data_IF_618619783810
#
_entry.id   IF_618619783810
#
_cell.length_a   1.000
_cell.length_b   1.000
_cell.length_c   1.000
_cell.angle_alpha   90.00
_cell.angle_beta   90.00
_cell.angle_gamma   90.00
#
_symmetry.space_group_name_H-M   'P 1'
#
loop_
_entity.id
_entity.type
_entity.pdbx_description
1 polymer ?
#
# COMPACT_ATOMS: atom_id res chain seq x y z
N UNK A 1 -48.53 -31.59 -42.66
CA UNK A 1 -48.87 -30.55 -41.47
C UNK A 1 -47.28 -30.29 -40.93
N UNK A 2 -46.95 -28.96 -41.48
CA UNK A 2 -45.90 -28.23 -40.65
C UNK A 2 -45.88 -28.33 -39.33
N UNK A 3 -45.32 -28.82 -38.36
CA UNK A 3 -44.93 -28.17 -36.97
C UNK A 3 -44.51 -27.18 -36.75
N UNK A 4 -44.73 -26.13 -36.21
CA UNK A 4 -43.60 -24.49 -36.13
C UNK A 4 -43.87 -25.10 -34.59
N UNK A 5 -42.01 -25.48 -34.11
CA UNK A 5 -41.54 -24.77 -32.62
C UNK A 5 -40.99 -23.76 -32.47
N UNK A 6 -42.19 -22.92 -32.20
CA UNK A 6 -41.65 -21.47 -31.32
C UNK A 6 -40.83 -21.79 -29.59
N UNK A 7 -39.73 -21.35 -30.18
CA UNK A 7 -38.56 -21.61 -28.91
C UNK A 7 -39.30 -20.22 -28.48
N UNK A 8 -39.42 -20.32 -26.85
CA UNK A 8 -39.36 -18.83 -25.81
C UNK A 8 -38.39 -18.87 -25.14
N UNK A 9 -37.44 -18.24 -26.38
CA UNK A 9 -36.78 -17.61 -25.09
C UNK A 9 -36.79 -16.64 -23.86
N UNK A 10 -36.96 -17.77 -23.12
CA UNK A 10 -36.99 -16.52 -21.07
C UNK A 10 -35.49 -15.54 -21.37
N UNK A 11 -35.83 -14.17 -21.67
CA UNK A 11 -34.32 -13.65 -20.92
C UNK A 11 -34.79 -13.10 -19.71
N UNK A 12 -34.06 -13.93 -19.03
CA UNK A 12 -34.20 -13.82 -16.81
C UNK A 12 -32.92 -12.60 -17.17
N UNK A 13 -33.78 -11.39 -17.14
CA UNK A 13 -33.10 -9.77 -16.93
C UNK A 13 -32.19 -10.14 -15.07
N UNK A 14 -31.26 -10.31 -14.99
CA UNK A 14 -30.72 -10.43 -13.81
C UNK A 14 -30.30 -8.79 -13.18
N UNK A 15 -31.47 -8.19 -12.48
CA UNK A 15 -31.72 -7.15 -11.78
C UNK A 15 -30.52 -7.30 -10.78
N UNK A 16 -29.34 -6.84 -11.17
CA UNK A 16 -28.24 -6.09 -10.09
C UNK A 16 -29.20 -5.54 -8.99
N UNK A 17 -29.42 -5.86 -7.73
CA UNK A 17 -30.09 -5.39 -6.86
C UNK A 17 -28.67 -4.27 -6.47
N UNK A 18 -29.10 -2.93 -6.66
CA UNK A 18 -28.29 -1.74 -6.05
C UNK A 18 -28.67 -2.26 -4.61
N UNK A 19 -27.03 -2.51 -4.03
CA UNK A 19 -27.45 -2.53 -2.21
C UNK A 19 -27.06 -0.93 -1.59
N UNK A 20 -28.60 -0.98 -0.95
CA UNK A 20 -28.72 0.21 -0.10
C UNK A 20 -27.70 0.41 0.51
N UNK A 21 -27.34 1.86 0.53
CA UNK A 21 -26.34 2.47 1.21
C UNK A 21 -27.03 1.80 2.86
N UNK A 22 -25.66 1.81 3.82
CA UNK A 22 -25.63 1.35 5.13
C UNK A 22 -25.91 2.62 5.75
N UNK A 23 -26.40 2.77 6.72
CA UNK A 23 -26.27 3.90 7.72
C UNK A 23 -25.52 3.32 8.98
N UNK A 24 -24.87 4.44 9.31
CA UNK A 24 -24.48 4.21 10.67
C UNK A 24 -24.42 5.46 11.73
N UNK A 25 -25.41 5.39 12.60
CA UNK A 25 -25.68 6.39 13.42
C UNK A 25 -24.21 6.90 14.29
N UNK A 26 -23.25 8.10 14.10
CA UNK A 26 -22.67 8.71 15.11
C UNK A 26 -23.39 8.56 16.75
N UNK A 27 -22.21 8.33 17.58
CA UNK A 27 -22.71 8.39 19.29
C UNK A 27 -22.44 10.11 19.56
N UNK A 28 -22.69 10.04 20.77
CA UNK A 28 -22.44 11.35 21.33
C UNK A 28 -20.82 12.00 21.41
N UNK A 29 -20.18 12.63 20.73
CA UNK A 29 -18.89 13.20 20.72
C UNK A 29 -17.86 12.39 19.78
N UNK A 30 -18.93 11.43 19.45
CA UNK A 30 -17.49 10.76 18.43
C UNK A 30 -16.95 10.86 17.20
N UNK A 31 -16.00 10.72 17.19
CA UNK A 31 -14.94 10.98 15.93
C UNK A 31 -14.21 10.16 15.22
N UNK A 32 -14.32 10.12 13.99
CA UNK A 32 -13.20 8.78 12.95
C UNK A 32 -12.59 8.97 12.45
N UNK A 33 -11.31 8.56 12.61
CA UNK A 33 -10.46 8.44 11.26
C UNK A 33 -10.13 6.94 10.51
N UNK A 34 -9.02 7.04 9.54
CA UNK A 34 -9.17 6.17 8.78
C UNK A 34 -8.94 6.18 7.33
N UNK A 35 -9.40 4.87 6.51
CA UNK A 35 -9.90 5.39 5.10
C UNK A 35 -8.52 5.44 4.42
N UNK A 36 -8.24 7.01 4.61
CA UNK A 36 -6.90 7.54 3.61
C UNK A 36 -5.68 7.90 4.41
N UNK A 37 -4.82 7.54 4.00
CA UNK A 37 -3.00 8.64 4.60
C UNK A 37 -3.11 10.12 4.14
N UNK A 38 -3.35 9.87 2.94
CA UNK A 38 -3.34 11.46 2.35
C UNK A 38 -4.51 12.53 2.38
N UNK A 39 -5.57 12.28 3.49
CA UNK A 39 -6.19 13.34 3.89
C UNK A 39 -5.48 13.29 5.48
N UNK A 40 -4.86 12.50 6.03
CA UNK A 40 -4.90 12.81 7.82
C UNK A 40 -5.03 14.17 8.44
N UNK A 41 -4.91 15.32 7.23
CA UNK A 41 -4.94 16.64 8.40
C UNK A 41 -6.83 17.02 8.41
N UNK A 42 -7.40 16.01 7.35
CA UNK A 42 -8.80 16.59 7.58
C UNK A 42 -9.63 15.32 8.72
N UNK A 43 -9.03 14.60 9.18
CA UNK A 43 -9.41 13.68 10.44
C UNK A 43 -8.79 14.94 12.12
N UNK A 44 -9.94 14.08 12.64
CA UNK A 44 -10.90 13.30 12.93
C UNK A 44 -12.25 14.30 11.72
N UNK A 45 -12.92 13.48 10.43
CA UNK A 45 -13.68 13.60 10.24
C UNK A 45 -14.75 14.28 10.54
N UNK A 46 -14.93 15.38 10.07
CA UNK A 46 -16.42 16.18 9.97
C UNK A 46 -17.79 15.69 8.71
N UNK A 47 -18.90 16.60 9.45
CA UNK A 47 -19.61 16.40 8.46
C UNK A 47 -19.85 17.42 7.37
N UNK A 48 -19.93 16.63 5.79
CA UNK A 48 -19.65 17.41 5.08
C UNK A 48 -20.37 16.86 3.71
N UNK A 49 -20.25 17.66 2.43
CA UNK A 49 -20.93 17.33 1.03
C UNK A 49 -20.03 16.12 0.78
N UNK A 50 -18.69 15.84 1.04
CA UNK A 50 -17.86 15.03 0.67
C UNK A 50 -17.96 13.83 0.97
N UNK A 51 -17.87 13.20 -0.50
CA UNK A 51 -17.70 11.65 -0.60
C UNK A 51 -15.94 11.04 -0.56
N UNK A 52 -15.65 10.16 -0.03
CA UNK A 52 -14.56 9.77 0.08
C UNK A 52 -14.83 8.09 -0.26
N UNK A 53 -14.45 8.48 -1.70
CA UNK A 53 -14.52 6.96 -2.48
C UNK A 53 -13.07 5.94 -2.63
N UNK A 54 -12.99 5.00 -1.46
CA UNK A 54 -11.41 3.93 -1.44
C UNK A 54 -11.52 3.08 -3.36
N UNK A 55 -12.46 3.09 -3.51
CA UNK A 55 -12.30 2.52 -4.86
C UNK A 55 -11.61 2.91 -6.27
N UNK A 56 -11.76 4.57 -6.13
CA UNK A 56 -11.46 5.52 -7.07
C UNK A 56 -10.55 6.87 -6.56
N UNK A 57 -10.48 6.69 -5.30
CA UNK A 57 -9.08 7.71 -5.14
C UNK A 57 -8.31 7.29 -3.69
N UNK A 58 -6.91 7.43 -4.09
CA UNK A 58 -5.94 6.88 -3.50
C UNK A 58 -5.26 8.38 -2.28
N UNK A 59 -5.45 9.62 -2.77
CA UNK A 59 -4.80 11.16 -2.69
C UNK A 59 -3.20 11.26 -2.60
N UNK A 60 -2.21 10.05 -3.77
CA UNK A 60 -1.63 9.98 -3.71
C UNK A 60 -0.84 9.41 -2.80
N UNK A 61 -1.59 8.55 -2.11
CA UNK A 61 -1.04 7.90 -0.87
C UNK A 61 -1.67 6.80 -0.73
N UNK A 62 -1.29 5.81 0.34
CA UNK A 62 -1.68 4.72 0.80
C UNK A 62 -3.39 5.05 1.09
N UNK A 63 -4.58 4.06 0.64
CA UNK A 63 -6.05 3.94 1.47
C UNK A 63 -6.04 2.10 2.29
N UNK A 64 -6.93 2.34 2.88
CA UNK A 64 -7.00 0.86 3.74
C UNK A 64 -9.12 1.12 3.84
N UNK A 65 -9.47 -0.16 3.78
CA UNK A 65 -10.94 -0.14 4.04
C UNK A 65 -11.82 -0.09 5.47
N UNK A 66 -10.95 0.58 6.30
CA UNK A 66 -11.03 0.56 7.84
C UNK A 66 -11.28 1.96 8.04
N UNK A 67 -12.19 2.11 9.15
CA UNK A 67 -12.65 3.32 10.09
C UNK A 67 -12.44 3.26 11.07
N UNK A 68 -11.84 4.20 12.33
CA UNK A 68 -11.58 3.86 13.12
C UNK A 68 -12.52 4.95 14.21
N UNK A 69 -12.98 4.99 15.70
CA UNK A 69 -13.56 5.52 16.34
C UNK A 69 -13.05 5.57 17.87
N UNK A 70 -12.76 7.39 18.08
CA UNK A 70 -12.83 7.51 19.67
C UNK A 70 -13.37 6.50 20.88
N UNK A 71 -14.27 6.05 20.18
CA UNK A 71 -15.23 5.03 21.22
C UNK A 71 -15.08 3.81 20.96
N UNK A 72 -14.15 3.45 20.32
CA UNK A 72 -13.61 1.78 20.59
C UNK A 72 -14.68 1.16 19.51
N UNK A 73 -15.09 1.59 17.93
CA UNK A 73 -16.23 1.32 17.22
C UNK A 73 -14.90 1.36 16.15
N UNK A 74 -15.33 0.15 15.02
CA UNK A 74 -14.56 0.34 13.97
C UNK A 74 -15.35 0.33 12.47
N UNK A 75 -15.48 0.50 11.37
CA UNK A 75 -15.78 -0.28 10.60
C UNK A 75 -14.97 -0.68 9.32
N UNK A 76 -15.35 -1.87 9.23
CA UNK A 76 -14.02 -3.17 7.75
C UNK A 76 -14.71 -3.59 7.04
N UNK A 77 -14.29 -3.30 5.60
CA UNK A 77 -14.38 -4.57 5.29
C UNK A 77 -13.19 -5.10 3.94
N UNK A 78 -13.34 -6.12 3.21
CA UNK A 78 -12.52 -6.96 2.68
C UNK A 78 -12.21 -6.49 0.99
N UNK A 79 -13.40 -5.33 1.28
CA UNK A 79 -13.23 -4.68 -0.10
C UNK A 79 -13.44 -2.99 -0.02
N UNK A 80 -12.83 -2.62 -1.32
CA UNK A 80 -13.07 -0.47 -1.22
C UNK A 80 -14.39 -0.41 -0.85
N UNK A 81 -14.86 0.89 -0.31
CA UNK A 81 -15.96 0.97 -0.26
C UNK A 81 -16.57 3.03 -0.55
N UNK A 82 -17.30 3.42 -0.66
CA UNK A 82 -17.41 4.80 -0.38
C UNK A 82 -17.64 4.97 1.12
N UNK A 83 -17.84 6.69 1.73
CA UNK A 83 -18.29 7.07 2.88
C UNK A 83 -18.69 8.39 2.94
N UNK A 84 -19.43 9.02 3.36
CA UNK A 84 -19.58 10.37 3.54
C UNK A 84 -20.64 10.40 4.96
N UNK A 85 -19.79 11.53 5.66
CA UNK A 85 -20.16 12.40 6.98
C UNK A 85 -21.29 13.06 6.87
N UNK A 86 -22.47 12.82 7.62
CA UNK A 86 -23.66 14.03 6.82
C UNK A 86 -24.25 13.40 8.30
N UNK A 87 -25.42 14.52 8.31
CA UNK A 87 -26.41 14.61 9.42
C UNK A 87 -26.44 13.49 10.84
N UNK A 88 -25.28 13.64 11.40
CA UNK A 88 -25.05 13.04 12.40
C UNK A 88 -24.64 11.02 12.57
N UNK A 89 -24.35 10.90 10.90
CA UNK A 89 -24.39 9.52 9.89
C UNK A 89 -22.93 9.36 9.68
N UNK A 90 -22.38 8.23 9.59
CA UNK A 90 -21.92 7.90 8.18
C UNK A 90 -22.47 6.91 7.32
N UNK A 91 -22.48 7.47 6.02
CA UNK A 91 -23.45 6.86 4.81
C UNK A 91 -22.29 5.69 3.93
N UNK A 92 -22.64 4.94 4.09
CA UNK A 92 -22.13 4.03 3.31
C UNK A 92 -22.09 3.17 1.98
N UNK A 93 -21.55 3.66 1.53
CA UNK A 93 -21.90 2.34 -0.16
C UNK A 93 -20.90 1.36 -0.70
N UNK A 94 -21.39 -0.10 -0.23
CA UNK A 94 -20.70 -0.78 -0.05
C UNK A 94 -19.90 -1.26 -1.64
N UNK A 95 -19.26 -2.36 -2.44
CA UNK A 95 -18.77 -2.36 -3.34
C UNK A 95 -19.24 -3.62 -3.52
N UNK A 96 -18.13 -4.78 -3.29
CA UNK A 96 -18.10 -6.17 -3.77
C UNK A 96 -17.98 -6.90 -2.71
N UNK A 97 -18.09 -6.33 -1.29
CA UNK A 97 -17.83 -7.00 -0.06
C UNK A 97 -18.82 -6.47 1.07
N UNK A 98 -19.01 -7.41 1.96
CA UNK A 98 -19.99 -6.26 3.27
C UNK A 98 -19.19 -5.35 3.54
N UNK A 99 -19.94 -4.42 4.23
CA UNK A 99 -19.13 -3.37 5.50
C UNK A 99 -19.97 -3.45 6.56
N UNK A 100 -18.93 -3.98 7.54
CA UNK A 100 -19.65 -3.98 8.70
C UNK A 100 -19.14 -2.88 9.90
N UNK A 101 -19.96 -2.52 10.92
CA UNK A 101 -19.26 -2.06 12.04
C UNK A 101 -19.58 -2.54 13.21
N UNK A 102 -18.54 -2.70 14.29
CA UNK A 102 -18.07 -3.31 15.10
C UNK A 102 -17.86 -2.36 16.31
N UNK A 103 -17.87 -3.14 17.54
CA UNK A 103 -17.32 -2.45 18.62
C UNK A 103 -15.99 -3.10 19.70
N UNK A 104 -15.41 -2.84 19.76
CA UNK A 104 -13.76 -3.68 20.68
C UNK A 104 -13.41 -2.17 21.60
N UNK A 105 -13.78 -2.63 22.19
CA UNK A 105 -13.87 -1.79 24.05
C UNK A 105 -14.61 -0.22 23.83
N UNK A 106 -13.76 0.84 23.92
CA UNK A 106 -14.26 2.00 24.54
C UNK A 106 -12.79 3.27 23.84
N UNK A 107 -11.99 2.76 23.30
CA UNK A 107 -11.40 3.71 22.70
C UNK A 107 -10.58 3.66 21.10
N UNK A 108 -9.91 4.24 20.76
CA UNK A 108 -9.20 4.57 19.52
C UNK A 108 -8.63 3.26 19.27
N UNK A 109 -7.37 3.40 20.60
CA UNK A 109 -6.45 2.63 20.91
C UNK A 109 -7.21 1.06 20.46
N UNK A 110 -8.52 0.98 21.60
CA UNK A 110 -9.20 -0.75 21.50
C UNK A 110 -9.28 -0.98 19.91
N UNK A 111 -10.13 -0.55 19.15
CA UNK A 111 -10.06 -0.64 17.68
C UNK A 111 -9.42 -0.74 17.00
N UNK A 112 -8.24 0.32 16.96
CA UNK A 112 -7.13 -0.35 16.47
C UNK A 112 -6.57 -1.62 16.18
N UNK A 113 -6.47 -2.16 17.59
CA UNK A 113 -5.86 -3.22 18.12
C UNK A 113 -7.00 -4.20 17.61
N UNK A 114 -8.21 -3.74 17.58
CA UNK A 114 -8.62 -5.47 17.16
C UNK A 114 -8.66 -5.33 15.97
N UNK A 115 -8.91 -4.63 14.63
CA UNK A 115 -8.52 -4.63 13.60
C UNK A 115 -7.25 -5.03 13.53
N UNK A 116 -6.34 -4.45 13.74
CA UNK A 116 -4.37 -5.17 13.46
C UNK A 116 -4.67 -6.79 14.10
N UNK A 117 -5.14 -7.18 14.86
CA UNK A 117 -5.27 -8.71 15.29
C UNK A 117 -6.10 -9.33 14.37
N UNK A 118 -7.26 -8.90 13.92
CA UNK A 118 -8.06 -9.80 13.13
C UNK A 118 -7.13 -9.29 11.64
N UNK A 119 -6.71 -8.50 11.09
CA UNK A 119 -6.66 -8.61 9.97
C UNK A 119 -5.87 -8.56 9.32
N UNK A 120 -4.37 -7.61 10.24
CA UNK A 120 -3.04 -7.49 10.08
C UNK A 120 -2.54 -8.69 11.38
N UNK A 121 -2.41 -9.60 11.84
CA UNK A 121 -2.25 -10.48 12.45
C UNK A 121 -0.46 -10.88 12.38
N UNK A 122 0.33 -10.38 13.32
CA UNK A 122 1.25 -10.59 13.32
C UNK A 122 2.05 -11.77 12.69
N UNK A 123 3.09 -11.85 12.04
CA UNK A 123 3.57 -13.35 11.58
C UNK A 123 4.78 -14.10 12.66
N UNK A 124 5.18 -12.88 14.11
CA UNK A 124 5.83 -13.32 14.79
C UNK A 124 7.38 -13.10 14.02
N UNK A 125 7.57 -13.30 12.94
CA UNK A 125 8.94 -12.57 12.19
C UNK A 125 9.01 -11.12 12.80
N UNK A 126 10.59 -10.71 12.59
CA UNK A 126 10.76 -9.51 13.14
C UNK A 126 11.99 -9.15 11.82
N UNK A 127 12.13 -7.97 11.04
CA UNK A 127 13.03 -7.97 10.28
C UNK A 127 14.65 -8.02 11.02
N UNK A 128 15.74 -8.05 10.73
CA UNK A 128 17.13 -8.07 11.15
C UNK A 128 16.80 -6.94 12.30
N UNK A 129 17.91 -7.19 13.51
CA UNK A 129 17.95 -5.73 14.25
C UNK A 129 18.95 -4.79 13.97
N UNK A 130 19.54 -5.20 12.60
CA UNK A 130 20.48 -3.82 12.26
C UNK A 130 19.49 -2.98 11.42
N UNK A 131 18.57 -3.28 11.50
CA UNK A 131 17.31 -1.87 10.86
C UNK A 131 16.85 -1.12 11.77
N UNK A 132 17.14 -1.66 13.20
CA UNK A 132 16.46 -0.44 14.58
C UNK A 132 17.80 -0.22 14.65
N UNK A 133 18.84 -0.79 15.00
CA UNK A 133 19.96 -0.38 15.91
C UNK A 133 21.05 0.41 15.04
N UNK A 134 21.32 0.61 13.77
CA UNK A 134 22.29 1.29 12.90
C UNK A 134 21.54 2.17 11.56
N UNK A 135 22.36 3.15 11.35
CA UNK A 135 21.59 4.09 10.20
C UNK A 135 21.75 2.89 9.20
N UNK A 136 20.19 3.50 8.24
CA UNK A 136 20.20 3.35 7.07
C UNK A 136 20.39 4.88 6.07
N UNK A 137 21.17 4.43 5.42
CA UNK A 137 21.83 5.38 4.26
C UNK A 137 20.71 5.10 3.14
N UNK A 138 20.61 6.17 2.14
CA UNK A 138 19.62 6.40 1.14
C UNK A 138 20.57 7.13 0.11
N UNK A 139 20.82 6.55 -1.09
CA UNK A 139 21.78 7.07 -1.93
C UNK A 139 20.62 7.94 -2.88
N UNK A 140 19.69 8.57 -2.45
CA UNK A 140 17.95 8.74 -3.57
C UNK A 140 19.06 10.20 -3.83
N UNK A 141 19.04 11.05 -2.51
CA UNK A 141 19.43 12.85 -2.50
C UNK A 141 20.60 12.97 -3.25
N UNK A 142 21.51 11.95 -3.30
CA UNK A 142 23.02 12.22 -3.56
C UNK A 142 22.80 11.42 -4.97
N UNK A 143 22.51 10.43 -5.60
CA UNK A 143 23.23 10.41 -7.10
C UNK A 143 21.79 10.05 -7.80
N UNK A 144 20.38 10.49 -7.06
CA UNK A 144 19.10 10.61 -7.91
C UNK A 144 19.21 9.80 -8.66
N UNK A 145 18.98 9.85 -10.15
CA UNK A 145 18.89 8.95 -10.82
C UNK A 145 20.37 8.21 -11.67
N UNK A 146 20.77 8.66 -11.22
CA UNK A 146 22.33 8.19 -11.92
C UNK A 146 23.26 7.09 -10.63
N UNK A 147 22.22 6.41 -10.78
CA UNK A 147 22.81 5.12 -9.44
C UNK A 147 23.58 4.14 -10.66
N UNK A 148 25.11 4.62 -10.05
CA UNK A 148 26.26 3.38 -10.32
C UNK A 148 27.23 2.92 -9.56
N UNK A 149 28.00 2.20 -9.59
CA UNK A 149 28.91 1.20 -9.01
C UNK A 149 30.04 2.15 -8.19
N UNK A 150 30.48 3.08 -8.87
CA UNK A 150 31.62 4.07 -8.68
C UNK A 150 31.10 4.60 -7.42
N UNK A 151 29.88 5.47 -8.03
CA UNK A 151 29.41 6.61 -6.59
C UNK A 151 28.81 6.18 -5.74
N UNK A 152 28.44 4.95 -5.70
CA UNK A 152 27.66 4.11 -3.91
C UNK A 152 29.00 3.79 -3.93
N UNK A 153 30.14 3.16 -4.37
CA UNK A 153 31.23 3.26 -3.35
C UNK A 153 31.80 4.12 -3.06
N UNK A 154 32.03 5.36 -3.43
CA UNK A 154 32.39 6.77 -2.85
C UNK A 154 31.70 7.09 -1.88
N UNK A 155 30.41 6.70 -1.95
CA UNK A 155 29.13 7.04 -0.72
C UNK A 155 29.19 6.60 0.48
N UNK A 156 29.78 5.57 0.26
CA UNK A 156 29.95 4.34 1.30
C UNK A 156 31.67 4.88 2.17
N UNK A 157 32.50 5.44 1.42
CA UNK A 157 33.58 5.50 1.78
C UNK A 157 33.73 6.70 2.56
N UNK A 158 32.72 7.92 1.86
CA UNK A 158 32.76 8.77 2.55
C UNK A 158 31.79 8.98 3.96
N UNK A 159 30.89 7.99 3.84
CA UNK A 159 30.28 8.06 5.35
C UNK A 159 31.49 7.45 6.36
N UNK A 160 32.63 6.19 6.12
CA UNK A 160 33.23 6.23 7.29
C UNK A 160 34.47 6.79 6.68
N UNK A 161 34.78 8.10 6.27
CA UNK A 161 35.91 9.18 6.06
C UNK A 161 35.24 10.56 7.31
N UNK A 162 34.08 10.61 7.33
CA UNK A 162 33.39 11.47 8.09
C UNK A 162 33.37 10.80 9.84
N UNK A 163 33.53 9.80 9.97
CA UNK A 163 33.19 9.39 11.28
C UNK A 163 31.86 8.58 10.93
N UNK A 164 31.10 8.92 10.57
CA UNK A 164 29.52 7.77 10.53
C UNK A 164 29.55 6.01 10.64
N UNK A 165 28.97 6.02 11.47
CA UNK A 165 28.79 4.69 11.84
C UNK A 165 28.27 3.74 10.51
N UNK A 166 28.98 2.54 10.27
CA UNK A 166 28.10 1.69 9.62
C UNK A 166 26.96 1.25 9.80
N UNK A 167 26.08 0.57 8.82
CA UNK A 167 24.92 0.17 9.12
C UNK A 167 24.24 -0.09 7.81
N UNK A 168 23.04 0.25 7.16
CA UNK A 168 22.15 -0.42 5.60
C UNK A 168 22.70 0.43 4.59
N UNK A 169 23.49 0.48 3.36
CA UNK A 169 23.38 0.97 2.08
C UNK A 169 22.04 1.13 1.54
N UNK A 170 21.08 1.71 1.26
CA UNK A 170 19.96 1.20 0.50
C UNK A 170 20.21 2.02 -0.89
N UNK A 171 20.72 1.58 -2.04
CA UNK A 171 20.53 1.74 -3.71
C UNK A 171 19.52 1.50 -3.96
N UNK A 172 18.96 3.05 -4.57
CA UNK A 172 17.65 3.57 -4.42
C UNK A 172 17.62 3.39 -5.94
N UNK A 173 16.53 4.37 -6.62
CA UNK A 173 15.57 3.87 -7.91
C UNK A 173 16.96 4.16 -8.88
N UNK A 174 16.40 3.21 -10.14
CA UNK A 174 17.71 2.70 -11.14
C UNK A 174 18.59 2.26 -11.26
N UNK A 175 18.80 1.52 -10.48
CA UNK A 175 19.74 0.61 -10.52
C UNK A 175 19.73 -0.63 -10.92
N UNK A 176 18.27 -0.71 -11.69
CA UNK A 176 18.00 -1.80 -12.43
C UNK A 176 17.70 -1.90 -13.58
N UNK A 177 17.79 -2.99 -14.40
CA UNK A 177 17.47 -2.59 -15.98
C UNK A 177 16.35 -2.33 -16.66
N UNK A 178 15.24 -2.56 -15.52
CA UNK A 178 13.75 -2.37 -15.87
C UNK A 178 12.94 -2.36 -14.41
N UNK A 179 11.44 -1.39 -14.45
CA UNK A 179 11.04 -1.91 -13.02
C UNK A 179 10.27 -3.06 -13.66
N UNK A 180 10.22 -3.77 -12.82
CA UNK A 180 9.96 -5.57 -12.71
C UNK A 180 11.25 -6.31 -12.81
N UNK A 181 12.63 -5.40 -13.67
CA UNK A 181 13.36 -6.95 -14.11
C UNK A 181 14.86 -6.72 -13.17
N UNK A 182 14.77 -7.27 -12.01
CA UNK A 182 15.47 -7.37 -10.90
C UNK A 182 16.77 -7.50 -11.07
N UNK A 183 17.88 -6.96 -11.93
CA UNK A 183 18.69 -7.29 -12.05
C UNK A 183 19.52 -6.17 -12.40
N UNK A 184 20.96 -5.53 -12.16
CA UNK A 184 21.13 -4.80 -12.45
C UNK A 184 22.00 -4.22 -13.44
N UNK A 185 21.70 -3.02 -14.03
CA UNK A 185 22.23 -2.14 -15.61
C UNK A 185 23.52 -2.62 -15.48
N UNK A 186 24.24 -3.03 -16.52
CA UNK A 186 25.28 -3.73 -16.60
C UNK A 186 26.16 -2.72 -17.22
N UNK A 187 25.67 -1.34 -18.11
CA UNK A 187 26.35 0.28 -18.03
C UNK A 187 26.61 1.27 -17.27
N UNK A 188 25.44 0.57 -15.63
CA UNK A 188 25.92 1.36 -14.71
C UNK A 188 26.54 0.48 -13.39
N UNK A 189 26.32 -0.78 -13.25
CA UNK A 189 27.13 -1.56 -12.42
C UNK A 189 27.66 -2.80 -12.84
N UNK A 190 28.99 -2.48 -13.66
CA UNK A 190 29.86 -4.12 -14.74
C UNK A 190 30.13 -4.64 -13.57
N UNK A 191 30.05 -4.52 -12.09
CA UNK A 191 30.53 -5.42 -11.25
C UNK A 191 29.64 -5.95 -10.17
N UNK A 192 28.55 -5.89 -9.71
CA UNK A 192 27.87 -5.90 -8.44
C UNK A 192 28.09 -6.72 -7.66
N UNK A 193 28.68 -8.00 -7.96
CA UNK A 193 28.80 -8.53 -6.84
C UNK A 193 30.33 -8.01 -6.21
N UNK A 194 30.95 -7.80 -6.73
CA UNK A 194 32.40 -7.05 -6.74
C UNK A 194 32.30 -5.67 -6.00
N UNK A 195 31.34 -5.07 -6.00
CA UNK A 195 30.59 -3.71 -5.45
C UNK A 195 30.13 -4.26 -4.05
N UNK A 196 29.21 -4.87 -3.71
CA UNK A 196 28.69 -5.68 -2.58
C UNK A 196 29.73 -6.41 -2.09
N UNK A 197 30.83 -7.09 -2.57
CA UNK A 197 31.57 -7.42 -1.41
C UNK A 197 32.14 -6.03 -1.04
N UNK A 198 32.56 -5.33 -1.24
CA UNK A 198 33.46 -4.64 -0.77
C UNK A 198 32.65 -3.80 0.31
N UNK A 199 31.30 -3.24 -0.13
CA UNK A 199 30.42 -2.73 0.86
C UNK A 199 30.12 -3.57 2.38
N UNK A 200 30.00 -4.90 1.70
CA UNK A 200 30.15 -5.74 3.06
C UNK A 200 31.16 -5.68 3.76
N UNK A 201 32.69 -5.66 3.23
CA UNK A 201 33.98 -4.96 3.87
C UNK A 201 34.29 -4.29 4.64
N UNK A 202 33.49 -3.18 4.15
CA UNK A 202 33.35 -1.65 4.66
C UNK A 202 32.21 -1.74 6.06
N UNK A 203 31.83 -3.32 6.39
CA UNK A 203 30.39 -2.99 7.06
C UNK A 203 29.02 -2.92 7.21
N UNK A 204 28.84 -2.72 5.73
CA UNK A 204 27.84 -2.21 5.27
C UNK A 204 26.89 -3.70 5.11
N UNK A 205 25.38 -3.56 5.41
CA UNK A 205 24.75 -4.35 4.73
C UNK A 205 23.87 -3.53 3.31
N UNK A 206 23.74 -4.10 2.40
CA UNK A 206 23.36 -3.59 1.40
C UNK A 206 21.70 -3.86 0.74
N UNK A 207 20.56 -3.13 0.85
CA UNK A 207 19.62 -2.97 0.53
C UNK A 207 19.45 -2.60 -1.18
N UNK A 208 18.49 -3.12 -2.15
CA UNK A 208 17.91 -2.05 -2.95
C UNK A 208 16.78 -1.63 -2.74
N UNK A 209 15.98 -0.77 -3.61
CA UNK A 209 14.87 -0.21 -3.51
C UNK A 209 13.88 -0.54 -4.54
N UNK A 210 12.93 -1.10 -5.08
CA UNK A 210 11.83 -1.68 -5.46
C UNK A 210 10.57 -1.55 -5.55
N UNK A 211 10.06 -0.98 -6.84
CA UNK A 211 8.72 -0.34 -6.37
C UNK A 211 7.82 -1.77 -7.51
N UNK A 212 6.40 -1.58 -7.16
CA UNK A 212 5.52 -2.75 -7.79
C UNK A 212 5.10 -2.54 -9.06
N UNK A 213 5.84 -1.64 -9.84
CA UNK A 213 5.36 -1.22 -11.18
C UNK A 213 6.39 -2.03 -12.13
N UNK A 214 5.79 -2.20 -13.15
CA UNK A 214 6.68 -3.00 -14.18
C UNK A 214 6.38 -2.68 -15.61
N UNK A 215 7.81 -1.81 -16.40
CA UNK A 215 8.40 -1.46 -17.83
C UNK A 215 7.14 -1.99 -18.63
N UNK A 216 6.48 -1.37 -19.81
CA UNK A 216 6.05 -1.65 -20.66
C UNK A 216 6.88 -2.34 -21.71
N UNK A 217 8.00 -2.11 -21.47
CA UNK A 217 8.64 -2.96 -22.56
C UNK A 217 9.26 -4.03 -22.47
N UNK A 218 9.20 -4.37 -21.15
CA UNK A 218 9.90 -5.93 -20.11
C UNK A 218 9.27 -7.29 -20.58
N UNK A 219 9.95 -7.83 -20.87
CA UNK A 219 9.24 -9.59 -20.51
C UNK A 219 8.49 -10.15 -19.94
N UNK A 220 8.72 -9.09 -18.46
CA UNK A 220 7.99 -9.33 -17.29
C UNK A 220 6.92 -8.67 -17.27
N UNK A 221 6.43 -7.67 -17.93
CA UNK A 221 4.95 -6.84 -18.41
C UNK A 221 4.47 -7.79 -19.08
N UNK A 222 5.01 -8.12 -20.27
CA UNK A 222 4.28 -9.49 -21.47
C UNK A 222 4.22 -10.77 -20.81
N UNK A 223 4.56 -11.47 -19.98
CA UNK A 223 4.08 -12.72 -19.14
C UNK A 223 3.42 -12.10 -18.32
N UNK A 224 3.36 -10.65 -17.30
CA UNK A 224 1.83 -10.48 -16.28
C UNK A 224 0.66 -10.26 -17.18
N UNK A 225 0.91 -9.26 -18.41
CA UNK A 225 -0.53 -8.92 -19.00
C UNK A 225 -1.29 -10.12 -19.52
N UNK A 226 -0.32 -11.37 -19.73
CA UNK A 226 -1.00 -12.78 -20.93
C UNK A 226 -1.04 -13.83 -19.41
N UNK A 227 -0.96 -13.12 -17.93
CA UNK A 227 -1.29 -13.98 -16.93
C UNK A 227 -2.80 -13.35 -16.25
N UNK A 228 -3.39 -12.03 -16.77
CA UNK A 228 -4.20 -11.12 -16.65
C UNK A 228 -3.76 -10.66 -14.85
N UNK A 229 -2.63 -10.20 -14.50
CA UNK A 229 -2.08 -9.79 -13.27
C UNK A 229 -1.68 -8.18 -13.73
N UNK A 230 -2.08 -7.97 -14.79
CA UNK A 230 -2.16 -6.13 -15.56
C UNK A 230 -3.44 -5.93 -16.33
#
# INVERSE_FOLDING_TARGET
>A
MKRIFAFITLCSSLWASAQQPTEITLLPNEQWWGGFTGVGKEMPYQPSERIYNLRTENFNNQSVPFLYSNQGRYIASEAPFAYQFKDGKILITPSRAEVSCHTAGSTLKSAYQAVSKQYFPPSGVIPPEVFFTKPQYNTWIELIYNQNEKDVLAYAKAILDNGMPTGVIMIDDNWQKDYGVWQFRPDKFPTPKEMINQLHQMGFKVMVWVCPFVSPDSQEYRFLRDKGYL
#
